data_IF_039381339655
#
_entry.id   IF_039381339655
#
_cell.length_a   1.000
_cell.length_b   1.000
_cell.length_c   1.000
_cell.angle_alpha   90.00
_cell.angle_beta   90.00
_cell.angle_gamma   90.00
#
_symmetry.space_group_name_H-M   'P 1'
#
loop_
_entity.id
_entity.type
_entity.pdbx_description
1 polymer ?
#
# COMPACT_ATOMS: atom_id res chain seq x y z
N UNK A 1 49.16 -9.17 10.79
CA UNK A 1 48.16 -10.64 11.44
C UNK A 1 46.62 -10.39 11.42
N UNK A 2 45.86 -11.09 10.80
CA UNK A 2 44.70 -10.76 10.93
C UNK A 2 43.92 -11.15 11.92
N UNK A 3 43.54 -10.30 12.97
CA UNK A 3 42.87 -10.81 14.36
C UNK A 3 41.61 -11.75 14.07
N UNK A 4 41.36 -12.59 15.33
CA UNK A 4 40.10 -13.40 15.08
C UNK A 4 38.57 -11.84 15.01
N UNK A 5 38.77 -10.90 15.80
CA UNK A 5 37.39 -10.51 15.88
C UNK A 5 37.77 -9.36 14.72
N UNK A 6 38.36 -9.08 13.88
CA UNK A 6 38.61 -8.66 12.45
C UNK A 6 38.00 -9.57 11.43
N UNK A 7 38.08 -11.20 11.21
CA UNK A 7 37.68 -12.09 10.44
C UNK A 7 35.92 -11.91 11.04
N UNK A 8 35.53 -11.79 12.17
CA UNK A 8 34.65 -12.30 12.30
C UNK A 8 34.14 -10.64 11.64
N UNK A 9 34.18 -9.31 12.72
CA UNK A 9 33.34 -8.40 11.45
C UNK A 9 33.24 -8.64 10.02
N UNK A 10 34.59 -8.68 9.27
CA UNK A 10 34.48 -9.03 7.57
C UNK A 10 33.34 -10.21 7.40
N UNK A 11 33.24 -11.23 7.91
CA UNK A 11 31.86 -12.27 7.61
C UNK A 11 30.88 -11.84 8.19
N UNK A 12 30.16 -10.53 9.35
CA UNK A 12 29.25 -10.52 9.54
C UNK A 12 28.74 -9.34 8.42
N UNK A 13 29.66 -8.91 7.69
CA UNK A 13 29.16 -7.41 6.83
C UNK A 13 29.15 -8.14 5.73
N UNK A 14 30.08 -9.15 5.23
CA UNK A 14 29.60 -9.57 3.70
C UNK A 14 28.00 -10.67 4.19
N UNK A 15 27.59 -11.17 5.23
CA UNK A 15 26.63 -11.58 5.23
C UNK A 15 25.31 -10.65 5.38
N UNK A 16 25.65 -9.64 6.04
CA UNK A 16 24.75 -8.33 6.08
C UNK A 16 24.41 -7.89 4.53
N UNK A 17 25.35 -7.51 4.16
CA UNK A 17 25.82 -7.15 2.33
C UNK A 17 25.00 -8.31 1.26
N UNK A 18 24.68 -9.22 1.65
CA UNK A 18 24.25 -10.67 0.88
C UNK A 18 23.00 -10.17 1.09
N UNK A 19 22.50 -10.46 2.42
CA UNK A 19 21.51 -10.42 2.92
C UNK A 19 20.40 -8.88 2.35
N UNK A 20 21.51 -7.98 2.31
CA UNK A 20 20.78 -6.56 1.69
C UNK A 20 20.32 -6.62 0.31
N UNK A 21 21.63 -7.32 -0.50
CA UNK A 21 21.33 -7.28 -2.15
C UNK A 21 20.50 -8.75 -2.54
N UNK A 22 20.02 -9.55 -1.65
CA UNK A 22 19.12 -10.21 -1.95
C UNK A 22 17.64 -9.92 -1.31
N UNK A 23 17.69 -8.19 -0.63
CA UNK A 23 16.35 -7.73 -0.08
C UNK A 23 15.82 -7.18 -1.19
N UNK A 24 16.97 -6.17 -1.74
CA UNK A 24 16.73 -4.84 -2.44
C UNK A 24 15.50 -4.81 -3.68
N UNK A 25 16.45 -5.60 -4.50
CA UNK A 25 15.02 -5.95 -5.61
C UNK A 25 13.77 -6.43 -5.71
N UNK A 26 13.75 -7.26 -4.29
CA UNK A 26 12.20 -7.13 -3.96
C UNK A 26 11.27 -6.06 -3.32
N UNK A 27 12.09 -5.16 -2.44
CA UNK A 27 11.53 -3.90 -2.77
C UNK A 27 11.51 -3.00 -3.13
N UNK A 28 12.22 -3.07 -4.49
CA UNK A 28 12.40 -2.28 -5.85
C UNK A 28 11.17 -2.75 -6.07
N UNK A 29 10.71 -3.99 -6.57
CA UNK A 29 9.58 -4.69 -7.36
C UNK A 29 7.83 -3.89 -6.67
N UNK A 30 7.98 -3.77 -5.43
CA UNK A 30 7.06 -4.05 -5.01
C UNK A 30 6.99 -2.22 -4.78
N UNK A 31 7.29 -1.08 -4.98
CA UNK A 31 7.80 0.17 -5.30
C UNK A 31 7.41 0.60 -6.51
N UNK A 32 8.04 -0.37 -7.33
CA UNK A 32 7.80 -0.13 -9.22
C UNK A 32 5.89 -0.65 -9.30
N UNK A 33 5.83 -1.84 -8.33
CA UNK A 33 4.32 -2.13 -9.16
C UNK A 33 3.35 -1.15 -7.91
N UNK A 34 3.71 -0.98 -7.00
CA UNK A 34 2.96 0.46 -6.29
C UNK A 34 2.74 1.83 -7.32
N UNK A 35 3.99 2.22 -7.82
CA UNK A 35 4.01 3.21 -8.82
C UNK A 35 2.95 3.32 -9.39
N UNK A 36 3.18 2.23 -10.42
CA UNK A 36 2.40 1.62 -11.78
C UNK A 36 1.05 1.67 -11.73
N UNK A 37 0.34 1.54 -9.98
CA UNK A 37 -1.03 1.64 -9.91
C UNK A 37 -1.24 3.13 -9.26
N UNK A 38 -0.33 3.92 -8.63
CA UNK A 38 -0.92 5.54 -8.95
C UNK A 38 -0.67 6.39 -10.17
N UNK A 39 0.16 6.05 -11.11
CA UNK A 39 0.08 6.30 -12.30
C UNK A 39 -1.20 6.08 -13.43
N UNK A 40 -1.61 4.59 -12.81
CA UNK A 40 -2.62 4.51 -13.95
C UNK A 40 -4.21 5.40 -13.27
N UNK A 41 -4.45 6.58 -14.19
CA UNK A 41 -5.18 7.12 -13.88
C UNK A 41 -6.61 6.45 -14.00
N UNK A 42 -7.87 5.94 -13.09
CA UNK A 42 -8.79 5.62 -13.10
C UNK A 42 -9.44 5.59 -14.47
N UNK A 43 -9.84 4.36 -15.28
CA UNK A 43 -10.49 4.31 -16.67
C UNK A 43 -11.39 5.62 -16.51
N UNK A 44 -11.05 6.87 -17.63
CA UNK A 44 -12.51 7.78 -17.68
C UNK A 44 -13.91 7.18 -17.86
N UNK A 45 -14.28 6.69 -17.12
CA UNK A 45 -15.79 6.60 -17.43
C UNK A 45 -16.55 7.16 -18.26
N UNK A 46 -16.58 6.83 -19.50
CA UNK A 46 -17.56 7.98 -20.32
C UNK A 46 -19.09 7.99 -20.07
N UNK A 47 -19.05 9.12 -20.19
CA UNK A 47 -20.18 9.75 -19.90
C UNK A 47 -21.50 9.65 -18.89
N UNK A 48 -22.11 10.38 -17.60
CA UNK A 48 -23.03 10.58 -17.40
C UNK A 48 -23.01 12.36 -17.37
N UNK A 49 -23.75 13.07 -17.83
CA UNK A 49 -23.67 14.61 -18.33
C UNK A 49 -24.33 15.53 -16.96
N UNK A 50 -23.43 16.58 -17.38
CA UNK A 50 -23.95 17.58 -16.54
C UNK A 50 -25.40 17.84 -16.62
N UNK A 51 -25.75 18.12 -14.89
CA UNK A 51 -27.08 18.75 -14.62
C UNK A 51 -26.53 19.43 -12.84
N UNK A 52 -27.47 20.46 -13.04
CA UNK A 52 -26.80 21.51 -11.88
C UNK A 52 -27.70 21.90 -11.04
N UNK A 53 -27.95 20.77 -9.77
CA UNK A 53 -29.08 21.10 -9.75
C UNK A 53 -29.28 20.47 -8.02
N UNK A 54 -29.38 21.31 -6.65
CA UNK A 54 -29.29 21.04 -5.51
C UNK A 54 -28.77 19.99 -4.06
N UNK A 55 -28.08 20.78 -3.56
CA UNK A 55 -27.39 20.15 -2.07
C UNK A 55 -28.37 18.81 -1.83
N UNK A 56 -27.78 17.84 -1.55
CA UNK A 56 -28.23 16.47 -0.79
C UNK A 56 -27.35 15.82 -0.48
N UNK A 57 -27.35 15.17 0.64
CA UNK A 57 -25.79 14.03 1.13
C UNK A 57 -26.15 13.11 0.57
N UNK A 58 -25.07 13.22 -0.46
CA UNK A 58 -25.51 11.91 -1.67
C UNK A 58 -24.24 10.57 -0.53
N UNK A 59 -25.44 9.74 -0.05
CA UNK A 59 -25.08 8.37 0.57
C UNK A 59 -24.27 8.04 -0.63
N UNK A 60 -23.42 8.23 -0.79
CA UNK A 60 -22.42 7.84 -2.16
C UNK A 60 -22.61 5.83 -2.03
N UNK A 61 -23.47 5.67 -3.08
CA UNK A 61 -24.18 3.76 -2.76
C UNK A 61 -22.70 3.26 -3.25
N UNK A 62 -21.86 3.98 -3.97
CA UNK A 62 -20.53 3.08 -3.86
C UNK A 62 -19.37 3.08 -2.66
N UNK A 63 -20.08 3.63 -1.85
CA UNK A 63 -18.57 3.21 -0.32
C UNK A 63 -18.64 1.88 -0.25
N UNK A 64 -17.55 1.22 0.05
CA UNK A 64 -17.66 0.01 0.31
C UNK A 64 -17.79 -0.26 1.71
N UNK A 65 -18.88 -0.88 1.97
CA UNK A 65 -19.36 -1.36 3.04
C UNK A 65 -18.48 -2.43 3.86
N UNK A 66 -17.49 -2.56 4.89
CA UNK A 66 -17.27 -4.08 5.80
C UNK A 66 -18.02 -4.87 5.62
N UNK A 67 -17.37 -6.30 5.25
CA UNK A 67 -18.23 -7.48 5.06
C UNK A 67 -18.41 -7.81 6.90
N UNK A 68 -18.05 -7.60 7.58
CA UNK A 68 -17.74 -8.21 8.64
C UNK A 68 -18.36 -7.30 9.72
N UNK A 69 -18.71 -6.19 9.67
CA UNK A 69 -18.89 -4.67 10.97
C UNK A 69 -20.10 -3.90 9.99
N UNK A 70 -20.09 -4.48 8.70
CA UNK A 70 -21.23 -2.98 8.09
C UNK A 70 -20.52 -2.01 8.28
N UNK A 71 -19.82 -1.24 8.39
CA UNK A 71 -19.40 0.25 9.00
C UNK A 71 -19.33 0.52 7.56
N UNK A 72 -19.28 1.82 7.06
CA UNK A 72 -18.72 2.26 5.73
C UNK A 72 -17.70 2.31 5.64
N UNK A 73 -16.72 2.06 5.03
CA UNK A 73 -15.38 2.67 4.77
C UNK A 73 -15.13 3.75 4.09
N UNK A 74 -14.37 4.56 3.97
CA UNK A 74 -13.49 5.24 3.27
C UNK A 74 -13.32 4.53 1.79
N UNK A 75 -12.90 5.20 0.61
CA UNK A 75 -12.55 4.21 -0.51
C UNK A 75 -11.12 4.68 -0.22
N UNK A 76 -10.19 4.85 0.30
CA UNK A 76 -8.68 5.69 0.70
C UNK A 76 -8.56 3.81 1.36
N UNK A 77 -8.96 3.55 2.08
CA UNK A 77 -8.33 2.41 2.85
C UNK A 77 -8.88 1.11 2.16
N UNK A 78 -7.79 0.57 2.77
CA UNK A 78 -8.37 -1.19 1.76
C UNK A 78 -8.39 -2.12 2.83
N UNK A 79 -8.43 -1.46 4.60
CA UNK A 79 -9.13 -2.60 5.48
C UNK A 79 -9.82 -1.63 6.22
N UNK A 80 -10.98 -2.09 6.74
CA UNK A 80 -11.68 -1.61 7.90
C UNK A 80 -10.89 -0.90 8.94
N UNK A 81 -10.61 0.24 9.59
CA UNK A 81 -10.44 0.84 10.53
C UNK A 81 -11.09 0.25 12.20
N UNK A 82 -12.34 0.07 11.59
CA UNK A 82 -13.18 0.25 13.17
C UNK A 82 -12.57 -1.15 13.32
N UNK A 83 -12.87 -2.32 12.59
CA UNK A 83 -12.41 -3.39 13.04
C UNK A 83 -11.18 -3.28 13.77
N UNK A 84 -10.05 -2.61 12.72
CA UNK A 84 -8.53 -2.89 13.37
C UNK A 84 -8.53 -2.15 15.05
N UNK A 85 -9.23 -0.96 15.32
CA UNK A 85 -9.39 -1.14 16.85
C UNK A 85 -9.80 -1.34 17.80
N UNK A 86 -10.62 -2.45 17.19
CA UNK A 86 -11.42 -3.43 18.20
C UNK A 86 -10.20 -4.76 18.68
N UNK A 87 -9.31 -4.87 18.33
CA UNK A 87 -8.26 -5.99 18.36
C UNK A 87 -7.44 -5.91 19.69
#
# INVERSE_FOLDING_TARGET
MVTPGEVYVLLVTAMALVALAVAIPVLLRIVVDGRARLGEEPPAHPDEGANPGAGGQSVDPDRPRCPHCGTENDADFVYCRECLEQL
#
